data_IF_492963584805
#
_entry.id   IF_492963584805
#
_cell.length_a   1.000
_cell.length_b   1.000
_cell.length_c   1.000
_cell.angle_alpha   90.00
_cell.angle_beta   90.00
_cell.angle_gamma   90.00
#
_symmetry.space_group_name_H-M   'P 1'
#
loop_
_entity.id
_entity.type
_entity.pdbx_description
1 polymer ?
#
# COMPACT_ATOMS: atom_id res chain seq x y z
N UNK A 1 11.84 4.87 -16.08
CA UNK A 1 12.11 5.27 -14.55
C UNK A 1 12.00 6.88 -14.92
N UNK A 2 11.50 7.63 -13.54
CA UNK A 2 11.57 9.06 -13.66
C UNK A 2 12.66 9.86 -13.62
N UNK A 3 12.71 10.50 -14.12
CA UNK A 3 14.18 11.56 -14.81
C UNK A 3 13.90 12.65 -14.04
N UNK A 4 14.77 12.74 -13.01
CA UNK A 4 14.50 14.38 -12.33
C UNK A 4 15.00 15.41 -13.17
N UNK A 5 14.99 16.42 -13.00
CA UNK A 5 15.07 17.88 -13.69
C UNK A 5 15.91 18.95 -12.63
N UNK A 6 17.04 18.60 -13.03
CA UNK A 6 17.91 19.45 -11.74
C UNK A 6 17.42 20.93 -12.06
N UNK A 7 17.55 21.63 -10.36
CA UNK A 7 17.23 23.05 -10.27
C UNK A 7 18.63 24.05 -10.89
N UNK A 8 18.44 25.08 -10.75
CA UNK A 8 19.47 25.67 -12.16
C UNK A 8 20.74 25.65 -11.25
N UNK A 9 21.42 25.71 -9.60
CA UNK A 9 22.04 25.31 -8.79
C UNK A 9 22.54 23.72 -9.37
N UNK A 10 22.03 22.65 -9.83
CA UNK A 10 22.23 21.57 -10.30
C UNK A 10 22.01 20.64 -9.42
N UNK A 11 21.21 21.00 -8.30
CA UNK A 11 20.77 19.97 -7.15
C UNK A 11 19.49 18.99 -7.54
N UNK A 12 18.83 17.53 -7.60
CA UNK A 12 17.77 17.19 -7.59
C UNK A 12 16.98 17.62 -6.85
N UNK A 13 16.75 18.91 -6.38
CA UNK A 13 15.71 19.62 -5.48
C UNK A 13 15.85 21.16 -5.61
N UNK A 14 14.73 22.07 -5.34
CA UNK A 14 14.55 23.56 -5.48
C UNK A 14 14.11 23.46 -3.67
N UNK A 15 14.39 24.71 -3.10
CA UNK A 15 13.96 25.15 -1.71
C UNK A 15 13.43 26.23 -2.04
N UNK A 16 12.25 26.56 -1.51
CA UNK A 16 11.62 27.99 -1.91
C UNK A 16 11.81 28.74 -0.93
N UNK A 17 11.23 30.23 -0.96
CA UNK A 17 11.24 31.05 0.37
C UNK A 17 10.83 30.85 1.56
N UNK A 18 9.63 29.58 1.15
CA UNK A 18 8.86 29.41 2.57
C UNK A 18 10.09 28.19 3.36
N UNK A 19 11.15 27.30 2.67
CA UNK A 19 11.83 26.07 3.04
C UNK A 19 11.32 25.13 2.74
N UNK A 20 10.57 24.86 1.74
CA UNK A 20 9.88 23.89 1.25
C UNK A 20 10.60 22.83 0.27
N UNK A 21 10.62 22.30 -0.46
CA UNK A 21 11.35 21.33 -1.05
C UNK A 21 10.27 20.46 -2.30
N UNK A 22 11.17 21.21 -3.27
CA UNK A 22 9.95 20.92 -4.45
C UNK A 22 11.00 20.05 -5.96
N UNK A 23 10.49 19.41 -6.14
CA UNK A 23 11.15 18.24 -7.68
C UNK A 23 10.47 18.52 -8.39
N UNK A 24 11.21 18.17 -10.02
CA UNK A 24 10.30 18.43 -10.82
C UNK A 24 11.03 17.21 -11.54
N UNK A 25 9.85 16.35 -12.51
CA UNK A 25 10.15 15.19 -13.10
C UNK A 25 10.16 15.76 -14.89
N UNK A 26 10.73 14.82 -15.66
CA UNK A 26 10.33 14.93 -17.29
C UNK A 26 8.81 14.30 -17.39
N UNK A 27 7.96 14.74 -17.60
CA UNK A 27 7.11 14.55 -18.14
C UNK A 27 6.66 13.19 -18.70
N UNK A 28 5.70 12.35 -18.65
CA UNK A 28 5.75 10.32 -18.86
C UNK A 28 4.83 10.78 -20.19
N UNK A 29 5.35 11.15 -21.39
CA UNK A 29 3.86 11.89 -22.51
C UNK A 29 3.58 10.10 -22.96
N UNK A 30 2.60 10.18 -23.60
CA UNK A 30 1.62 8.44 -24.34
C UNK A 30 1.18 7.37 -23.82
N UNK A 31 1.69 8.16 -22.28
CA UNK A 31 1.25 6.42 -21.30
C UNK A 31 0.21 7.81 -20.02
N UNK A 32 -0.58 6.92 -19.79
CA UNK A 32 -1.89 7.11 -18.66
C UNK A 32 -1.41 6.15 -17.32
N UNK A 33 -2.61 6.96 -16.24
CA UNK A 33 -2.67 5.98 -15.31
C UNK A 33 -4.21 5.54 -14.94
N UNK A 34 -4.98 4.81 -14.24
CA UNK A 34 -6.19 4.72 -13.84
C UNK A 34 -6.29 4.58 -12.77
N UNK A 35 -7.10 4.72 -12.11
CA UNK A 35 -7.36 4.72 -10.81
C UNK A 35 -8.19 3.28 -10.06
N UNK A 36 -8.46 2.78 -11.40
CA UNK A 36 -9.34 1.49 -11.97
C UNK A 36 -9.27 0.38 -12.10
N UNK A 37 -8.99 -0.83 -12.45
CA UNK A 37 -9.18 -2.05 -13.08
C UNK A 37 -10.64 -2.01 -13.50
N UNK A 38 -9.93 -1.99 -14.90
CA UNK A 38 -11.01 -2.04 -16.23
C UNK A 38 -10.86 -3.28 -17.19
N UNK A 39 -9.90 -3.37 -17.29
CA UNK A 39 -8.92 -4.67 -17.59
C UNK A 39 -7.89 -5.48 -16.58
N UNK A 40 -8.20 -6.64 -16.95
CA UNK A 40 -7.51 -7.71 -16.13
C UNK A 40 -5.80 -7.59 -16.86
N UNK A 41 -5.76 -6.68 -18.09
CA UNK A 41 -4.61 -6.51 -18.41
C UNK A 41 -3.66 -5.48 -17.80
N UNK A 42 -4.43 -4.44 -17.56
CA UNK A 42 -4.20 -3.31 -16.86
C UNK A 42 -3.23 -3.59 -15.34
N UNK A 43 -4.06 -4.09 -14.88
CA UNK A 43 -4.03 -4.96 -13.31
C UNK A 43 -2.85 -5.84 -13.35
N UNK A 44 -2.86 -6.88 -14.24
CA UNK A 44 -1.44 -7.43 -14.54
C UNK A 44 -0.10 -6.82 -15.11
N UNK A 45 0.00 -5.63 -15.92
CA UNK A 45 0.75 -4.71 -16.67
C UNK A 45 1.61 -4.07 -14.74
N UNK A 46 0.29 -3.54 -14.06
CA UNK A 46 1.01 -2.58 -12.90
C UNK A 46 1.65 -3.91 -11.74
N UNK A 47 1.23 -5.20 -11.88
CA UNK A 47 1.62 -6.05 -11.10
C UNK A 47 3.03 -6.63 -11.55
N UNK A 48 3.30 -6.76 -13.02
CA UNK A 48 4.22 -6.54 -12.93
C UNK A 48 5.86 -5.54 -13.15
N UNK A 49 4.96 -4.25 -13.47
CA UNK A 49 5.80 -2.99 -13.23
C UNK A 49 6.01 -2.81 -11.58
N UNK A 50 5.33 -3.37 -10.60
CA UNK A 50 6.11 -3.37 -9.10
C UNK A 50 6.85 -4.31 -8.67
N UNK A 51 6.29 -5.96 -9.74
CA UNK A 51 7.46 -7.21 -9.59
C UNK A 51 8.93 -6.35 -10.03
N UNK A 52 8.63 -6.00 -11.09
CA UNK A 52 10.11 -5.45 -11.69
C UNK A 52 10.90 -4.47 -10.65
N UNK A 53 9.80 -3.45 -10.12
CA UNK A 53 10.44 -2.53 -9.02
C UNK A 53 11.30 -3.52 -7.97
N UNK A 54 10.73 -4.44 -7.27
CA UNK A 54 11.25 -5.33 -6.35
C UNK A 54 12.51 -6.05 -6.87
N UNK A 55 12.57 -6.55 -8.40
CA UNK A 55 13.54 -6.96 -8.91
C UNK A 55 14.92 -6.26 -9.35
N UNK A 56 14.33 -5.48 -9.58
CA UNK A 56 15.81 -4.40 -10.16
C UNK A 56 16.76 -3.52 -8.69
N UNK A 57 15.73 -3.56 -7.41
CA UNK A 57 15.99 -2.92 -6.37
C UNK A 57 16.56 -3.91 -5.74
N UNK A 58 16.60 -5.29 -5.94
CA UNK A 58 16.75 -6.64 -4.65
C UNK A 58 18.38 -6.46 -4.21
N UNK A 59 18.89 -6.11 -4.56
CA UNK A 59 20.79 -6.37 -4.23
C UNK A 59 20.89 -4.34 -3.51
N UNK A 60 19.65 -3.99 -3.67
CA UNK A 60 20.40 -2.18 -3.05
C UNK A 60 19.81 -2.76 -1.79
N UNK A 61 20.58 -2.64 -0.44
CA UNK A 61 20.93 -2.26 1.32
C UNK A 61 19.81 -1.27 1.40
N UNK A 62 18.57 -2.14 1.98
CA UNK A 62 17.23 -1.54 2.36
C UNK A 62 17.08 -0.20 3.36
N UNK A 63 17.90 -0.98 4.39
CA UNK A 63 19.06 -0.31 5.50
C UNK A 63 19.44 1.46 5.38
N UNK A 64 19.62 1.45 4.69
CA UNK A 64 20.15 2.55 4.11
C UNK A 64 19.77 3.35 3.36
N UNK A 65 18.29 3.60 3.48
CA UNK A 65 16.97 4.32 3.19
C UNK A 65 16.39 4.93 4.47
N UNK A 66 16.06 5.88 4.18
CA UNK A 66 15.53 6.59 5.27
C UNK A 66 13.97 6.30 5.36
N UNK A 67 13.67 5.92 6.58
CA UNK A 67 12.35 5.80 7.19
C UNK A 67 11.37 7.12 6.50
N UNK A 68 10.84 7.51 6.21
CA UNK A 68 10.18 9.12 5.15
C UNK A 68 8.92 9.35 6.54
N UNK A 69 8.15 8.09 6.32
CA UNK A 69 7.34 7.92 7.41
C UNK A 69 7.21 7.27 8.22
N UNK A 70 7.60 6.87 9.67
CA UNK A 70 8.07 6.07 10.70
C UNK A 70 6.77 5.64 11.13
N UNK A 71 6.66 4.04 11.04
CA UNK A 71 6.24 3.04 11.35
C UNK A 71 5.09 2.88 10.16
N UNK A 72 5.09 2.80 8.77
CA UNK A 72 3.93 3.26 7.73
C UNK A 72 3.44 1.80 8.05
N UNK A 73 3.35 0.78 8.08
CA UNK A 73 3.07 -0.24 7.99
C UNK A 73 3.71 -0.93 9.15
N UNK A 74 3.65 -0.58 10.31
CA UNK A 74 3.52 -1.50 11.56
C UNK A 74 2.58 -1.83 12.40
N UNK A 75 2.02 -2.80 11.35
CA UNK A 75 0.55 -3.26 11.51
C UNK A 75 0.57 -3.48 13.23
N UNK A 76 1.31 -4.24 13.93
CA UNK A 76 1.64 -3.94 15.32
C UNK A 76 1.38 -3.01 16.31
N UNK A 77 2.26 -2.04 15.77
CA UNK A 77 2.37 -0.28 16.41
C UNK A 77 1.23 0.01 16.36
N UNK A 78 0.24 -0.07 14.95
CA UNK A 78 -1.35 0.49 14.59
C UNK A 78 -2.47 -0.28 15.24
N UNK A 79 -1.82 -1.56 15.97
CA UNK A 79 -2.97 -2.56 16.43
C UNK A 79 -2.81 -1.97 18.14
N UNK A 80 -1.76 -1.37 18.57
CA UNK A 80 -1.56 -1.11 19.81
C UNK A 80 -2.42 0.56 19.85
N UNK A 81 -2.55 1.42 18.83
CA UNK A 81 -2.86 2.66 18.92
C UNK A 81 -4.65 2.34 18.58
N UNK A 82 -5.17 1.15 18.17
CA UNK A 82 -6.66 1.70 18.54
C UNK A 82 -6.69 0.96 19.70
N UNK A 83 -5.89 0.18 20.22
CA UNK A 83 -6.53 -0.37 21.63
C UNK A 83 -6.61 0.67 22.15
N UNK A 84 -5.51 1.30 22.29
CA UNK A 84 -5.74 2.98 23.41
C UNK A 84 -7.04 3.61 22.50
N UNK A 85 -7.39 4.01 21.04
CA UNK A 85 -7.91 4.68 20.98
C UNK A 85 -9.81 4.06 21.06
N UNK A 86 -9.76 2.92 21.34
CA UNK A 86 -10.96 2.18 21.96
C UNK A 86 -11.20 2.51 23.03
N UNK A 87 -9.78 2.52 24.39
CA UNK A 87 -10.03 2.63 25.38
C UNK A 87 -10.14 3.94 25.70
N UNK A 88 -9.80 5.00 25.17
CA UNK A 88 -9.85 6.65 25.37
C UNK A 88 -11.54 6.85 24.85
N UNK A 89 -12.03 6.30 24.31
CA UNK A 89 -13.33 6.70 23.30
C UNK A 89 -13.79 8.02 23.34
N UNK A 90 -12.59 9.11 22.94
CA UNK A 90 -12.67 10.87 23.24
C UNK A 90 -13.96 11.45 22.46
N UNK A 91 -14.51 10.55 21.31
CA UNK A 91 -15.65 11.02 20.74
C UNK A 91 -17.13 10.32 21.31
N UNK A 92 -16.88 9.07 22.30
CA UNK A 92 -18.24 8.22 22.59
C UNK A 92 -18.77 7.68 21.59
N UNK A 93 -17.95 7.02 20.22
CA UNK A 93 -18.91 6.45 19.48
C UNK A 93 -18.18 4.69 20.03
N UNK A 94 -17.62 4.28 20.53
CA UNK A 94 -17.02 2.91 20.55
C UNK A 94 -18.25 2.00 20.77
N UNK A 95 -18.83 3.01 21.75
CA UNK A 95 -20.73 1.76 21.91
C UNK A 95 -21.43 1.90 20.57
N UNK A 96 -21.12 2.15 19.16
CA UNK A 96 -22.17 1.74 18.08
C UNK A 96 -21.35 1.16 17.27
N UNK A 97 -19.57 0.77 17.45
CA UNK A 97 -19.03 -0.50 16.42
C UNK A 97 -18.48 -1.13 17.41
N UNK A 98 -19.16 -2.03 18.28
CA UNK A 98 -18.66 -3.25 19.20
C UNK A 98 -18.03 -4.80 18.56
N UNK A 99 -18.83 -4.55 17.54
CA UNK A 99 -18.90 -6.26 16.38
C UNK A 99 -16.95 -5.42 15.72
N UNK A 100 -17.13 -4.74 15.41
CA UNK A 100 -16.10 -4.21 14.67
C UNK A 100 -14.88 -4.31 15.49
N UNK A 101 -15.11 -3.45 16.73
CA UNK A 101 -13.85 -3.31 17.62
C UNK A 101 -13.73 -4.71 17.72
N UNK A 102 -14.48 -6.06 18.42
CA UNK A 102 -14.50 -7.41 18.67
C UNK A 102 -13.76 -7.98 17.43
N UNK A 103 -14.47 -8.01 16.27
CA UNK A 103 -13.31 -8.35 15.46
C UNK A 103 -11.98 -8.00 15.00
N UNK A 104 -11.43 -6.93 15.10
CA UNK A 104 -10.26 -6.52 15.39
C UNK A 104 -9.46 -7.26 16.15
N UNK A 105 -10.23 -6.87 17.77
CA UNK A 105 -9.10 -7.49 18.69
C UNK A 105 -9.19 -8.97 18.55
N UNK A 106 -10.04 -9.57 17.91
CA UNK A 106 -9.85 -11.26 17.82
C UNK A 106 -9.03 -11.67 16.87
N UNK A 107 -8.42 -10.53 16.25
CA UNK A 107 -7.42 -10.79 15.02
C UNK A 107 -6.16 -10.29 14.85
N UNK A 108 -5.54 -10.07 16.45
CA UNK A 108 -4.44 -9.89 16.72
C UNK A 108 -3.23 -10.58 16.17
N UNK A 109 -3.43 -12.32 16.04
CA UNK A 109 -2.68 -12.68 15.28
C UNK A 109 -1.90 -12.12 13.69
N UNK A 110 -3.08 -11.92 13.15
CA UNK A 110 -2.33 -10.95 12.04
C UNK A 110 -2.11 -9.75 11.96
N UNK A 111 -1.90 -8.82 12.78
CA UNK A 111 -1.20 -7.46 13.30
C UNK A 111 0.47 -7.61 13.66
N UNK A 112 0.66 -9.21 13.81
CA UNK A 112 1.65 -9.74 14.41
C UNK A 112 2.73 -10.32 13.68
N UNK A 113 1.64 -10.88 12.82
CA UNK A 113 2.78 -12.13 11.75
C UNK A 113 3.72 -11.55 11.07
N UNK A 114 3.78 -10.73 10.27
CA UNK A 114 5.43 -10.36 9.73
C UNK A 114 6.00 -9.28 10.63
N UNK A 115 5.26 -9.02 11.92
CA UNK A 115 6.57 -8.57 12.63
C UNK A 115 7.54 -9.58 13.55
N UNK A 116 7.04 -10.59 13.60
CA UNK A 116 7.44 -11.80 14.27
C UNK A 116 8.01 -13.11 13.24
N UNK A 117 7.76 -13.07 12.08
CA UNK A 117 8.76 -13.36 10.81
C UNK A 117 9.76 -12.98 10.87
N UNK A 118 9.91 -11.35 10.65
CA UNK A 118 10.81 -10.34 10.36
C UNK A 118 11.84 -10.70 11.64
N UNK A 119 11.60 -10.54 12.78
CA UNK A 119 12.25 -10.57 14.43
C UNK A 119 13.32 -12.21 14.38
N UNK A 120 12.40 -13.10 13.54
CA UNK A 120 13.14 -14.60 13.30
C UNK A 120 14.18 -14.78 12.29
N UNK A 121 14.00 -13.55 11.35
CA UNK A 121 14.83 -13.30 10.01
C UNK A 121 14.49 -14.65 9.34
N UNK A 122 13.23 -14.77 9.21
CA UNK A 122 12.37 -15.87 8.23
C UNK A 122 12.13 -14.77 7.09
N UNK A 123 11.76 -13.86 7.07
CA UNK A 123 11.60 -13.24 5.50
C UNK A 123 12.73 -11.47 6.19
N UNK A 124 13.34 -11.28 4.64
CA UNK A 124 14.05 -10.06 4.75
C UNK A 124 13.07 -8.59 4.41
N UNK A 125 14.24 -7.68 5.21
CA UNK A 125 13.34 -5.91 4.80
C UNK A 125 13.89 -6.31 3.45
N UNK A 126 13.64 -5.24 2.55
CA UNK A 126 13.63 -5.12 0.98
C UNK A 126 13.33 -3.44 0.42
N UNK A 127 13.91 -2.88 -0.26
CA UNK A 127 13.26 -1.61 -0.76
C UNK A 127 11.88 -1.81 -1.01
N UNK A 128 11.03 -1.08 -0.57
CA UNK A 128 9.18 -1.63 -0.58
C UNK A 128 8.98 0.11 -1.45
N UNK A 129 8.10 -0.02 -1.98
CA UNK A 129 7.26 1.22 -2.62
C UNK A 129 6.32 1.89 -1.52
N UNK A 130 5.78 0.70 -1.17
CA UNK A 130 4.01 1.29 0.26
C UNK A 130 3.46 1.63 -0.26
N UNK A 131 2.80 2.21 -1.56
CA UNK A 131 1.55 3.02 -1.69
C UNK A 131 1.38 2.49 -3.75
N UNK A 132 1.35 0.85 -3.67
CA UNK A 132 1.46 -0.04 -5.11
C UNK A 132 -0.08 0.13 -5.72
N UNK A 133 -0.93 0.94 -5.75
CA UNK A 133 -1.92 1.23 -6.20
C UNK A 133 -2.09 1.14 -8.05
N UNK A 134 -2.70 0.77 -8.71
CA UNK A 134 -3.22 0.72 -10.11
C UNK A 134 -2.69 2.25 -10.82
N UNK A 135 -2.94 3.28 -10.11
CA UNK A 135 -2.53 4.80 -10.55
C UNK A 135 -1.16 5.09 -10.37
N UNK A 136 -0.35 4.24 -9.47
CA UNK A 136 1.04 4.71 -9.32
C UNK A 136 1.69 3.92 -10.40
N UNK A 137 1.44 3.41 -11.24
CA UNK A 137 1.75 2.99 -13.07
C UNK A 137 2.05 3.34 -14.14
N UNK A 138 2.30 4.26 -14.78
CA UNK A 138 2.11 4.70 -16.02
C UNK A 138 2.32 3.58 -17.30
N UNK A 139 1.39 3.24 -17.80
CA UNK A 139 0.81 2.26 -18.68
C UNK A 139 0.95 3.23 -20.09
N UNK A 140 1.88 2.77 -21.23
CA UNK A 140 1.53 3.58 -22.21
C UNK A 140 0.59 3.13 -23.07
N UNK A 141 -0.19 4.15 -23.75
CA UNK A 141 -0.89 3.78 -24.52
C UNK A 141 -1.06 2.98 -26.07
N UNK A 142 -0.03 3.04 -26.42
CA UNK A 142 -0.20 2.19 -27.57
C UNK A 142 0.40 0.98 -27.93
N UNK A 143 1.29 0.44 -25.88
CA UNK A 143 1.70 -0.83 -26.73
C UNK A 143 0.85 -1.67 -25.41
N UNK A 144 -0.08 -0.89 -24.42
CA UNK A 144 -0.81 -1.37 -22.99
C UNK A 144 0.37 -1.86 -21.99
N UNK A 145 1.71 -1.27 -22.30
CA UNK A 145 2.74 -1.81 -21.07
C UNK A 145 2.78 -0.93 -19.90
N UNK A 146 3.37 -1.33 -18.67
CA UNK A 146 3.53 -0.45 -17.90
C UNK A 146 4.78 -0.44 -17.90
N UNK A 147 5.36 0.81 -17.96
CA UNK A 147 6.44 1.72 -18.03
C UNK A 147 7.24 2.41 -17.36
N UNK A 148 6.77 3.01 -15.86
CA UNK A 148 6.99 3.45 -14.97
C UNK A 148 6.28 3.55 -14.16
N UNK A 149 7.15 3.48 -12.76
CA UNK A 149 6.33 3.19 -11.76
C UNK A 149 6.80 4.79 -10.91
N UNK A 150 5.61 5.16 -10.30
CA UNK A 150 5.83 7.05 -10.20
C UNK A 150 5.25 6.96 -8.42
N UNK A 151 5.50 8.57 -7.67
CA UNK A 151 5.00 8.24 -6.89
C UNK A 151 5.74 7.62 -5.54
N UNK A 152 7.02 8.16 -5.59
CA UNK A 152 8.37 7.50 -5.22
C UNK A 152 8.18 7.70 -3.56
N UNK A 153 7.58 9.15 -3.28
CA UNK A 153 7.53 9.22 -1.88
C UNK A 153 7.36 8.46 -0.45
N UNK A 154 7.05 7.73 -1.02
CA UNK A 154 6.76 6.71 0.62
C UNK A 154 7.76 5.15 -0.06
N UNK A 155 8.70 5.39 -0.64
CA UNK A 155 9.72 4.33 -1.35
C UNK A 155 10.93 4.52 0.07
N UNK A 156 10.54 3.17 1.13
CA UNK A 156 11.75 2.72 2.09
C UNK A 156 11.41 1.47 2.53
N UNK A 157 12.32 1.09 3.29
CA UNK A 157 12.45 -0.24 4.20
C UNK A 157 11.05 -0.46 4.40
N UNK A 158 10.69 -2.13 3.93
CA UNK A 158 9.41 -2.62 3.83
C UNK A 158 9.41 -4.33 3.62
N UNK A 159 8.39 -4.65 3.62
CA UNK A 159 8.24 -6.10 3.33
C UNK A 159 7.28 -6.49 1.86
N UNK A 160 7.54 -6.89 1.19
CA UNK A 160 7.30 -7.00 -0.37
C UNK A 160 5.99 -8.05 -0.25
N UNK A 161 5.56 -8.46 1.01
CA UNK A 161 4.17 -8.75 0.91
C UNK A 161 3.08 -7.60 1.15
N UNK A 162 3.70 -6.60 1.37
CA UNK A 162 2.88 -5.04 1.73
C UNK A 162 2.69 -4.74 0.41
N UNK A 163 3.59 -3.99 -0.60
CA UNK A 163 3.44 -3.84 -1.76
C UNK A 163 2.38 -4.86 -2.28
N UNK A 164 2.63 -5.83 -2.50
CA UNK A 164 1.42 -6.90 -3.01
C UNK A 164 0.55 -7.00 -2.41
N UNK A 165 0.37 -6.90 -0.69
CA UNK A 165 -1.06 -6.82 -0.66
C UNK A 165 -1.82 -5.50 -1.11
N UNK A 166 -1.46 -4.73 -0.68
CA UNK A 166 -1.91 -2.98 -0.82
C UNK A 166 -2.21 -3.29 -2.13
N UNK A 167 -1.68 -3.99 -3.26
CA UNK A 167 -2.59 -3.67 -4.71
C UNK A 167 -3.39 -4.70 -5.08
N UNK A 168 -3.46 -5.71 -4.26
CA UNK A 168 -5.02 -6.81 -4.32
C UNK A 168 -6.08 -6.23 -3.20
N UNK A 169 -5.57 -5.60 -2.39
CA UNK A 169 -6.17 -4.59 -1.51
C UNK A 169 -7.40 -3.61 -2.39
N UNK A 170 -6.64 -3.07 -2.98
CA UNK A 170 -7.53 -1.92 -3.83
C UNK A 170 -7.84 -2.69 -4.85
N UNK A 171 -6.98 -3.31 -5.48
CA UNK A 171 -6.97 -3.72 -7.32
C UNK A 171 -7.85 -4.70 -7.62
N UNK A 172 -8.07 -5.67 -6.71
CA UNK A 172 -8.80 -6.76 -6.86
C UNK A 172 -10.13 -7.03 -5.59
N UNK A 173 -10.54 -5.65 -5.24
CA UNK A 173 -11.64 -5.30 -4.56
C UNK A 173 -13.01 -5.41 -5.61
N UNK A 174 -14.26 -5.96 -5.74
CA UNK A 174 -15.15 -5.94 -6.55
C UNK A 174 -15.98 -4.85 -6.38
N UNK A 175 -15.76 -3.74 -5.16
CA UNK A 175 -16.41 -2.72 -4.74
C UNK A 175 -15.82 -1.80 -4.72
N UNK A 176 -16.04 -0.31 -4.42
CA UNK A 176 -15.18 0.81 -4.03
C UNK A 176 -14.85 0.85 -2.65
N UNK A 177 -13.92 1.70 -2.13
CA UNK A 177 -13.39 1.29 -0.88
C UNK A 177 -14.51 1.91 0.40
N UNK A 178 -15.63 2.42 0.50
CA UNK A 178 -16.79 3.09 0.64
C UNK A 178 -17.90 2.62 0.72
N UNK A 179 -17.93 1.35 -0.05
CA UNK A 179 -19.16 0.72 -0.49
C UNK A 179 -20.19 0.63 0.92
N UNK A 180 -21.28 0.89 0.88
CA UNK A 180 -22.00 0.62 2.39
C UNK A 180 -22.49 -0.81 2.04
N UNK A 181 -22.85 -1.26 1.22
CA UNK A 181 -23.65 -2.62 0.69
C UNK A 181 -22.90 -3.96 0.93
N UNK A 182 -22.22 -4.33 1.66
CA UNK A 182 -21.46 -5.59 2.16
C UNK A 182 -21.55 -6.58 1.76
N UNK A 183 -22.47 -7.10 0.91
CA UNK A 183 -23.15 -7.97 0.15
C UNK A 183 -22.32 -7.87 -1.35
N UNK A 184 -21.53 -6.51 -1.94
CA UNK A 184 -21.05 -6.56 -3.06
C UNK A 184 -19.70 -6.25 -2.45
N UNK A 185 -19.25 -6.66 -1.15
CA UNK A 185 -17.57 -6.39 -1.61
C UNK A 185 -17.09 -7.77 -1.02
N UNK A 186 -15.86 -8.08 -1.76
CA UNK A 186 -15.36 -9.66 -2.07
C UNK A 186 -14.15 -9.38 -3.05
N UNK A 187 -13.34 -10.25 -2.85
CA UNK A 187 -11.79 -10.34 -3.55
C UNK A 187 -12.79 -10.94 -4.93
N UNK A 188 -11.88 -10.33 -6.22
CA UNK A 188 -12.06 -10.94 -7.44
C UNK A 188 -11.14 -12.00 -7.75
N UNK A 189 -10.94 -13.36 -7.38
CA UNK A 189 -10.14 -14.20 -7.76
C UNK A 189 -9.38 -14.06 -8.98
N UNK A 190 -9.96 -13.78 -10.01
CA UNK A 190 -9.45 -13.90 -11.17
C UNK A 190 -8.20 -12.43 -11.47
N UNK A 191 -8.58 -11.66 -10.88
CA UNK A 191 -8.03 -10.40 -10.97
C UNK A 191 -6.68 -10.56 -10.02
N UNK A 192 -7.25 -11.61 -8.50
CA UNK A 192 -6.17 -11.89 -7.60
C UNK A 192 -4.88 -12.62 -8.49
N UNK A 193 -5.18 -13.59 -8.89
CA UNK A 193 -4.88 -14.75 -10.10
C UNK A 193 -4.18 -14.14 -11.42
N UNK A 194 -4.61 -13.16 -11.94
CA UNK A 194 -3.69 -12.18 -12.65
C UNK A 194 -3.04 -11.33 -12.03
N UNK A 195 -2.87 -10.53 -10.73
CA UNK A 195 -1.82 -10.04 -10.17
C UNK A 195 -0.94 -10.68 -9.56
N UNK A 196 -1.18 -11.71 -9.12
CA UNK A 196 0.20 -13.02 -8.86
C UNK A 196 1.30 -13.19 -9.80
N UNK A 197 0.57 -13.21 -10.88
CA UNK A 197 1.19 -13.80 -12.43
C UNK A 197 2.41 -12.90 -13.11
N UNK A 198 1.57 -11.35 -12.84
CA UNK A 198 2.73 -10.16 -13.19
C UNK A 198 3.36 -10.16 -12.47
N UNK A 199 3.25 -10.11 -11.05
CA UNK A 199 3.85 -9.80 -9.91
C UNK A 199 5.32 -11.03 -9.87
N UNK A 200 4.99 -12.19 -9.88
CA UNK A 200 6.37 -12.99 -10.11
C UNK A 200 7.00 -13.09 -10.98
N UNK A 201 6.07 -12.74 -12.35
CA UNK A 201 7.24 -12.79 -13.25
C UNK A 201 7.57 -11.20 -13.38
N UNK A 202 7.64 -10.03 -12.76
CA UNK A 202 8.05 -9.34 -12.30
C UNK A 202 9.42 -9.56 -11.86
N UNK A 203 8.67 -10.11 -10.43
CA UNK A 203 10.35 -9.90 -9.52
C UNK A 203 11.25 -11.16 -10.03
N UNK A 204 10.91 -11.87 -11.72
CA UNK A 204 12.23 -12.78 -12.12
C UNK A 204 12.65 -13.96 -11.11
N UNK A 205 12.23 -13.94 -10.08
CA UNK A 205 12.38 -15.05 -9.06
C UNK A 205 13.79 -14.54 -7.86
N UNK A 206 13.88 -13.16 -7.87
CA UNK A 206 14.40 -12.76 -6.88
C UNK A 206 13.73 -12.50 -5.10
N UNK A 207 12.25 -12.99 -5.18
CA UNK A 207 11.68 -13.46 -3.52
C UNK A 207 12.45 -14.70 -3.27
N UNK A 208 12.15 -14.62 -2.00
CA UNK A 208 12.18 -16.25 -1.21
C UNK A 208 10.89 -16.82 -1.50
N UNK A 209 11.09 -18.33 -1.11
CA UNK A 209 10.04 -19.20 -1.27
C UNK A 209 9.26 -18.90 -0.06
N UNK A 210 9.88 -18.04 0.95
CA UNK A 210 8.74 -17.85 1.97
C UNK A 210 8.08 -16.52 1.65
N UNK A 211 8.59 -15.76 0.82
CA UNK A 211 7.84 -14.59 0.78
C UNK A 211 6.58 -14.81 0.08
N UNK A 212 6.77 -15.55 -1.06
CA UNK A 212 6.16 -16.15 -2.20
C UNK A 212 4.96 -16.85 -1.68
N UNK A 213 5.41 -17.50 -0.75
CA UNK A 213 4.10 -18.42 0.19
C UNK A 213 3.25 -17.41 1.17
N UNK A 214 4.00 -16.18 1.78
CA UNK A 214 3.51 -15.48 2.16
C UNK A 214 2.84 -13.80 1.43
N UNK A 215 2.51 -14.58 0.19
CA UNK A 215 1.86 -13.02 -0.86
C UNK A 215 0.40 -12.64 -0.28
N UNK A 216 -0.25 -13.76 0.08
CA UNK A 216 -1.99 -13.70 0.13
C UNK A 216 -1.95 -13.00 1.79
N UNK A 217 -1.01 -13.90 2.73
CA UNK A 217 -1.24 -13.35 3.96
C UNK A 217 -0.73 -11.52 3.45
N UNK A 218 -0.30 -10.88 2.64
CA UNK A 218 -0.03 -9.79 2.74
C UNK A 218 -1.25 -8.86 2.58
N UNK A 219 -2.13 -9.58 1.75
CA UNK A 219 -3.46 -9.30 1.18
C UNK A 219 -4.08 -8.89 2.31
N UNK A 220 -4.38 -10.38 2.90
CA UNK A 220 -4.79 -10.13 4.51
C UNK A 220 -4.52 -9.39 5.84
N UNK A 221 -3.17 -8.82 5.53
CA UNK A 221 -2.59 -8.12 6.80
C UNK A 221 -2.94 -6.48 6.16
N UNK A 222 -2.82 -6.26 5.18
CA UNK A 222 -2.86 -4.81 4.18
C UNK A 222 -4.16 -4.37 4.42
N UNK A 223 -5.80 -5.17 4.21
CA UNK A 223 -7.15 -5.05 4.09
C UNK A 223 -7.30 -5.04 5.47
N UNK A 224 -6.23 -5.95 6.61
CA UNK A 224 -6.80 -5.46 7.83
C UNK A 224 -5.97 -4.19 8.56
N UNK A 225 -4.99 -4.23 8.26
CA UNK A 225 -4.44 -2.69 8.48
C UNK A 225 -4.83 -1.50 8.40
N UNK A 226 -5.73 -1.68 6.73
CA UNK A 226 -6.49 -0.45 6.61
C UNK A 226 -7.77 -0.80 7.01
N UNK A 227 -8.72 -1.20 7.25
CA UNK A 227 -9.76 -1.21 7.77
C UNK A 227 -9.36 -0.75 9.16
N UNK A 228 -8.42 -1.53 10.41
CA UNK A 228 -8.23 -0.64 11.23
C UNK A 228 -7.98 0.40 11.62
N UNK A 229 -7.22 1.15 10.49
CA UNK A 229 -7.04 3.02 10.35
C UNK A 229 -8.43 3.27 10.48
N UNK A 230 -8.89 3.28 9.54
CA UNK A 230 -10.34 3.34 9.39
C UNK A 230 -10.65 3.91 10.26
N UNK A 231 -11.12 2.64 11.51
CA UNK A 231 -11.74 2.29 12.44
C UNK A 231 -11.23 3.18 13.53
N UNK A 232 -10.14 3.20 13.60
CA UNK A 232 -9.28 4.00 14.70
C UNK A 232 -9.81 5.66 14.59
N UNK A 233 -9.44 5.77 13.04
CA UNK A 233 -9.98 7.53 12.98
C UNK A 233 -11.04 7.80 13.05
N UNK A 234 -12.29 7.03 13.29
CA UNK A 234 -13.28 6.99 13.25
C UNK A 234 -13.44 7.22 15.14
N UNK A 235 -12.97 6.43 15.73
CA UNK A 235 -13.10 6.38 17.31
C UNK A 235 -12.44 8.00 17.78
N UNK A 236 -11.44 8.49 16.95
CA UNK A 236 -10.42 9.41 17.56
C UNK A 236 -11.12 10.83 16.35
N UNK A 237 -12.30 10.61 15.75
CA UNK A 237 -13.23 11.75 15.57
C UNK A 237 -12.70 12.25 14.19
N UNK A 238 -12.38 11.27 13.68
CA UNK A 238 -12.27 11.65 11.71
C UNK A 238 -11.20 12.41 11.34
N UNK A 239 -10.07 12.80 12.27
CA UNK A 239 -9.10 13.62 11.79
C UNK A 239 -8.15 13.59 10.57
N UNK A 240 -7.85 12.26 10.53
CA UNK A 240 -6.71 11.72 9.21
C UNK A 240 -6.97 11.44 8.37
N UNK A 241 -7.72 10.40 7.69
CA UNK A 241 -8.71 10.23 6.78
C UNK A 241 -9.84 11.24 6.19
N UNK A 242 -9.58 12.28 4.59
CA UNK A 242 -10.68 13.09 4.55
C UNK A 242 -11.51 12.40 4.03
N UNK A 243 -13.05 12.82 4.89
CA UNK A 243 -14.14 12.20 5.02
C UNK A 243 -14.85 13.69 4.09
N UNK A 244 -16.31 12.96 3.50
CA UNK A 244 -17.26 13.24 2.38
C UNK A 244 -18.54 13.61 2.75
N UNK A 245 -18.92 12.59 4.19
CA UNK A 245 -20.13 12.48 4.69
C UNK A 245 -19.58 11.80 6.32
N UNK A 246 -20.85 11.54 7.11
CA UNK A 246 -21.02 11.38 8.72
C UNK A 246 -20.66 9.60 8.21
N UNK A 247 -19.92 9.41 9.00
CA UNK A 247 -19.49 7.55 8.77
C UNK A 247 -18.55 7.32 8.03
N UNK A 248 -18.36 8.09 6.75
CA UNK A 248 -17.26 7.87 6.08
C UNK A 248 -16.59 6.74 6.47
N UNK A 249 -15.63 7.05 7.46
CA UNK A 249 -14.77 5.87 8.20
C UNK A 249 -14.84 4.99 8.32
N UNK A 250 -16.48 4.86 9.00
CA UNK A 250 -17.08 3.44 9.43
C UNK A 250 -17.46 2.39 7.91
N UNK A 251 -17.69 3.47 6.91
CA UNK A 251 -18.55 2.84 5.61
C UNK A 251 -17.20 1.96 4.76
N UNK A 252 -16.02 2.15 5.42
CA UNK A 252 -14.38 1.66 4.76
C UNK A 252 -14.31 0.70 5.41
#
# INVERSE_FOLDING_TARGET
TLNVIPAVDGKPYFIDYKGEYWRSYKFVTDASSYDQVEKPEDFYQSAYAFGNFQRLLADYPADSLHETIKGFHDTKARFETFKRAVEADVCGRAKYVQDEIQFVLDHEDVANVFGELLAKGEIPLRVTHNDTKLNNVMIDNLTGKGICVIDLDTVMPGLAMHDFGDSIRFGASTAAEDEQDLSKVSCDMDLFDTYVKGYLEGCGGKLTNKEVELLPMGAKVMTFECGMRFLTDYLEGDHYFKIHRENHNLDR
#
